data_IF_330470683001
#
_entry.id   IF_330470683001
#
_cell.length_a   1.000
_cell.length_b   1.000
_cell.length_c   1.000
_cell.angle_alpha   90.00
_cell.angle_beta   90.00
_cell.angle_gamma   90.00
#
_symmetry.space_group_name_H-M   'P 1'
#
loop_
_entity.id
_entity.type
_entity.pdbx_description
1 polymer ?
#
# COMPACT_ATOMS: atom_id res chain seq x y z
N UNK A 1 4.05 -3.60 -15.77
CA UNK A 1 3.74 -3.93 -14.09
C UNK A 1 2.99 -2.56 -13.66
N UNK A 2 1.61 -2.55 -13.47
CA UNK A 2 1.07 -1.20 -12.86
C UNK A 2 1.54 -1.36 -11.10
N UNK A 3 1.79 -0.37 -10.83
CA UNK A 3 2.12 -0.16 -9.52
C UNK A 3 0.75 0.79 -9.12
N UNK A 4 0.59 0.35 -7.62
CA UNK A 4 -0.86 1.02 -7.45
C UNK A 4 -0.88 0.95 -5.58
N UNK A 5 -0.63 2.62 -5.38
CA UNK A 5 -1.05 3.18 -3.69
C UNK A 5 -2.29 3.11 -3.41
N UNK A 6 -2.07 2.85 -2.74
CA UNK A 6 -3.04 2.24 -1.64
C UNK A 6 -3.10 2.54 0.07
N UNK A 7 -4.04 3.82 -0.09
CA UNK A 7 -4.00 4.37 1.29
C UNK A 7 -4.86 3.49 2.17
N UNK A 8 -4.52 3.88 3.56
CA UNK A 8 -5.65 2.19 4.91
C UNK A 8 -6.58 3.22 4.64
N UNK A 9 -7.26 4.02 4.09
CA UNK A 9 -8.73 4.01 3.91
C UNK A 9 -9.21 3.62 2.37
N UNK A 10 -8.59 2.89 1.69
CA UNK A 10 -8.75 2.17 0.85
C UNK A 10 -8.29 0.91 0.31
N UNK A 11 -8.04 0.41 1.60
CA UNK A 11 -7.11 -0.99 1.36
C UNK A 11 -8.84 -1.88 2.00
N UNK A 12 -8.09 -2.81 1.12
CA UNK A 12 -9.68 -3.79 0.42
C UNK A 12 -8.85 -4.93 1.74
N UNK A 13 -9.92 -6.07 2.23
CA UNK A 13 -9.87 -6.97 3.18
C UNK A 13 -8.56 -7.84 2.48
N UNK A 14 -8.74 -7.97 0.82
CA UNK A 14 -7.89 -8.92 0.47
C UNK A 14 -6.25 -8.35 0.61
N UNK A 15 -5.85 -6.87 0.79
CA UNK A 15 -4.59 -6.64 0.42
C UNK A 15 -3.90 -6.49 1.95
N UNK A 16 -5.30 -6.53 3.06
CA UNK A 16 -4.84 -6.82 4.65
C UNK A 16 -4.25 -8.40 4.64
N UNK A 17 -5.12 -9.31 4.52
CA UNK A 17 -4.88 -10.87 4.17
C UNK A 17 -3.65 -10.95 3.82
N UNK A 18 -3.21 -10.63 2.77
CA UNK A 18 -1.95 -10.46 1.92
C UNK A 18 -0.74 -9.79 3.04
N UNK A 19 -0.61 -8.75 3.48
CA UNK A 19 -0.17 -8.19 4.58
C UNK A 19 0.20 -8.56 6.18
N UNK A 20 -0.93 -9.46 6.09
CA UNK A 20 -0.99 -10.37 7.16
C UNK A 20 -0.15 -11.22 7.79
N UNK A 21 -0.31 -12.28 6.03
CA UNK A 21 0.41 -13.47 5.60
C UNK A 21 2.19 -13.55 5.51
N UNK A 22 2.44 -12.55 4.59
CA UNK A 22 3.13 -12.02 4.45
C UNK A 22 4.47 -11.53 5.02
N UNK A 23 3.60 -10.80 6.45
CA UNK A 23 4.00 -10.53 7.82
C UNK A 23 3.59 -10.59 8.89
N UNK A 24 3.51 -12.14 9.10
CA UNK A 24 2.93 -13.07 10.42
C UNK A 24 3.25 -12.50 11.75
N UNK A 25 4.61 -12.31 12.11
CA UNK A 25 5.16 -11.08 13.09
C UNK A 25 5.43 -10.21 13.20
N UNK A 26 4.77 -9.18 12.20
CA UNK A 26 4.63 -7.89 11.78
C UNK A 26 5.99 -7.41 10.84
N UNK A 27 5.86 -6.31 10.56
CA UNK A 27 7.00 -5.65 9.44
C UNK A 27 8.22 -4.72 10.31
N UNK A 28 9.30 -5.08 10.28
CA UNK A 28 10.80 -3.77 10.46
C UNK A 28 10.77 -2.58 9.83
N UNK A 29 11.57 -2.10 10.30
CA UNK A 29 12.07 -0.37 9.25
C UNK A 29 12.75 -1.31 7.85
N UNK A 30 13.37 -2.23 7.66
CA UNK A 30 13.69 -3.09 6.86
C UNK A 30 12.91 -3.01 5.62
N UNK A 31 11.40 -3.58 5.98
CA UNK A 31 10.64 -3.97 5.38
C UNK A 31 9.80 -2.56 4.65
N UNK A 32 9.94 -1.42 5.20
CA UNK A 32 9.16 -0.15 4.84
C UNK A 32 10.01 0.57 3.34
N UNK A 33 9.20 0.89 2.26
CA UNK A 33 9.34 1.68 1.51
C UNK A 33 9.28 2.95 1.41
N UNK A 34 10.64 3.78 1.78
CA UNK A 34 10.73 5.24 1.55
C UNK A 34 10.39 5.91 0.89
N UNK A 35 9.93 6.38 0.17
CA UNK A 35 9.14 7.57 -1.07
C UNK A 35 9.18 8.99 -1.41
N UNK A 36 9.62 9.76 -2.31
CA UNK A 36 8.54 10.71 -2.17
C UNK A 36 7.78 11.43 -3.18
N UNK A 37 6.63 11.26 -2.59
CA UNK A 37 5.62 12.04 -3.71
C UNK A 37 5.57 12.85 -4.53
N UNK A 38 4.54 13.29 -5.18
CA UNK A 38 4.52 14.21 -6.54
C UNK A 38 4.78 15.43 -5.43
N UNK A 39 4.22 15.70 -4.33
CA UNK A 39 4.10 16.99 -3.32
C UNK A 39 5.44 16.76 -2.72
N UNK A 40 6.74 16.24 -2.89
CA UNK A 40 7.64 16.10 -2.42
C UNK A 40 8.10 15.55 -0.75
N UNK A 41 6.78 14.96 -0.14
CA UNK A 41 6.92 14.79 1.28
C UNK A 41 7.41 13.48 1.18
N UNK A 42 7.80 12.88 2.38
CA UNK A 42 8.00 11.44 2.74
C UNK A 42 6.97 10.65 2.81
N UNK A 43 6.62 9.54 1.56
CA UNK A 43 5.62 8.60 2.16
C UNK A 43 6.45 6.95 2.61
N UNK A 44 5.86 6.15 3.38
CA UNK A 44 6.24 5.07 3.98
C UNK A 44 5.03 4.48 3.91
N UNK A 45 5.34 3.24 2.95
CA UNK A 45 4.89 2.18 2.57
C UNK A 45 5.71 0.92 2.32
N UNK A 46 4.47 -0.35 2.81
CA UNK A 46 4.73 -1.91 2.88
C UNK A 46 4.65 -2.28 1.02
N UNK A 47 5.34 -3.01 0.53
CA UNK A 47 5.30 -3.55 -0.79
C UNK A 47 4.49 -4.45 -0.75
N UNK A 48 3.79 -5.09 -1.27
CA UNK A 48 2.79 -5.90 -1.38
C UNK A 48 2.83 -6.56 -3.21
N UNK A 49 3.38 -8.03 -3.54
CA UNK A 49 3.30 -8.28 -5.12
C UNK A 49 2.46 -9.29 -5.23
N UNK A 50 1.43 -8.92 -6.53
CA UNK A 50 0.35 -9.88 -6.70
C UNK A 50 0.42 -10.24 -8.01
N UNK A 51 0.01 -11.27 -8.57
CA UNK A 51 0.33 -11.60 -10.26
C UNK A 51 0.20 -10.52 -11.11
N UNK A 52 -0.96 -9.52 -10.47
CA UNK A 52 -1.93 -8.69 -11.16
C UNK A 52 -0.91 -7.29 -11.01
N UNK A 53 -0.41 -6.95 -10.00
CA UNK A 53 -0.33 -5.32 -9.99
C UNK A 53 0.90 -5.42 -8.27
N UNK A 54 1.39 -4.68 -8.34
CA UNK A 54 2.54 -3.79 -6.80
C UNK A 54 1.85 -3.16 -6.48
N UNK A 55 1.54 -3.37 -4.91
CA UNK A 55 0.61 -2.49 -3.91
C UNK A 55 1.61 -1.82 -3.09
N UNK A 56 1.40 -0.75 -3.27
CA UNK A 56 2.04 -0.34 -1.93
C UNK A 56 1.70 0.50 -1.30
N UNK A 57 1.28 -0.13 0.18
CA UNK A 57 0.58 -0.06 1.29
C UNK A 57 0.80 1.20 2.09
N UNK A 58 0.40 2.16 2.35
CA UNK A 58 0.94 3.53 3.05
C UNK A 58 0.76 2.75 4.20
N UNK A 59 1.83 2.54 5.13
CA UNK A 59 1.93 2.72 6.92
C UNK A 59 1.56 4.41 7.23
N UNK A 60 0.61 4.05 8.08
CA UNK A 60 0.08 4.98 8.71
C UNK A 60 -0.44 4.65 10.12
N UNK A 61 -0.28 4.92 11.42
CA UNK A 61 -0.46 4.64 12.72
C UNK A 61 -1.64 3.52 13.21
N UNK A 62 -2.44 3.94 12.10
CA UNK A 62 -4.14 2.92 12.18
C UNK A 62 -3.97 1.76 11.32
N UNK A 63 -2.57 1.67 10.37
CA UNK A 63 -2.36 0.07 9.80
C UNK A 63 -1.64 -0.27 10.96
N UNK A 64 -0.60 -0.03 11.33
CA UNK A 64 -0.28 -0.84 12.46
C UNK A 64 -0.81 -1.21 13.45
N UNK A 65 -1.95 -0.72 13.76
CA UNK A 65 -2.71 -1.03 14.69
C UNK A 65 -3.87 -1.89 14.36
N UNK A 66 -4.35 -2.06 13.28
CA UNK A 66 -5.26 -2.64 12.46
C UNK A 66 -4.57 -4.26 12.52
N UNK A 67 -3.56 -4.08 12.15
CA UNK A 67 -2.87 -5.38 11.65
C UNK A 67 -2.61 -6.39 13.45
N UNK A 68 -2.28 -5.60 14.37
CA UNK A 68 -2.01 -6.64 15.44
C UNK A 68 -3.39 -6.92 16.33
N UNK A 69 -4.49 -6.03 15.78
CA UNK A 69 -5.88 -6.28 16.34
C UNK A 69 -6.52 -7.44 15.18
N UNK A 70 -6.03 -7.61 14.15
CA UNK A 70 -6.81 -8.64 13.06
C UNK A 70 -6.83 -9.40 13.22
N UNK A 71 -7.72 -10.05 13.90
CA UNK A 71 -8.16 -11.10 14.64
C UNK A 71 -9.44 -11.49 13.48
N UNK A 72 -9.23 -12.88 12.53
CA UNK A 72 -10.26 -12.55 11.31
C UNK A 72 -11.64 -13.00 11.77
N UNK A 73 -12.22 -12.44 13.25
CA UNK A 73 -13.59 -12.70 13.30
C UNK A 73 -14.46 -11.49 13.26
N UNK A 74 -13.90 -10.31 13.53
CA UNK A 74 -14.85 -8.96 14.15
C UNK A 74 -14.37 -7.57 13.00
N UNK A 75 -13.97 -7.82 11.66
CA UNK A 75 -13.67 -6.49 10.94
C UNK A 75 -14.91 -6.01 9.90
N UNK A 76 -15.55 -5.60 10.40
CA UNK A 76 -17.10 -5.93 9.42
C UNK A 76 -17.05 -4.01 9.00
N UNK A 77 -15.97 -3.56 9.89
CA UNK A 77 -16.33 -1.77 9.66
C UNK A 77 -15.00 -1.62 8.62
N UNK A 78 -15.20 -2.24 7.52
CA UNK A 78 -13.85 -1.20 6.83
C UNK A 78 -14.68 -0.77 5.46
N UNK A 79 -14.90 0.40 6.04
CA UNK A 79 -16.52 1.26 4.87
C UNK A 79 -15.53 1.35 3.86
N UNK A 80 -15.99 1.30 2.90
CA UNK A 80 -15.87 1.19 1.69
C UNK A 80 -15.74 2.28 0.85
N UNK A 81 -14.89 3.22 1.08
CA UNK A 81 -14.68 4.41 1.04
C UNK A 81 -13.99 4.58 -0.58
N UNK A 82 -15.49 4.90 -1.31
CA UNK A 82 -15.32 5.03 -3.00
C UNK A 82 -14.14 5.25 -3.78
N UNK A 83 -14.19 4.07 -5.10
CA UNK A 83 -13.36 4.02 -6.76
C UNK A 83 -13.40 5.30 -7.07
N UNK A 84 -12.55 6.02 -6.80
CA UNK A 84 -11.82 7.67 -7.57
C UNK A 84 -10.50 7.57 -7.34
N UNK A 85 -10.09 7.88 -8.69
CA UNK A 85 -8.56 8.17 -9.41
C UNK A 85 -7.40 7.86 -9.35
N UNK A 86 -7.16 6.46 -9.73
CA UNK A 86 -6.04 5.82 -10.30
C UNK A 86 -5.18 7.26 -11.00
N UNK A 87 -4.33 8.12 -10.28
CA UNK A 87 -3.74 8.83 -10.80
C UNK A 87 -2.66 8.37 -11.59
N UNK A 88 -2.73 8.42 -13.14
CA UNK A 88 -1.72 7.96 -14.05
C UNK A 88 -0.93 8.54 -14.33
N UNK A 89 0.43 8.56 -13.83
CA UNK A 89 1.78 8.89 -13.86
C UNK A 89 2.45 8.67 -15.31
N UNK A 90 2.73 9.76 -16.18
CA UNK A 90 3.02 9.48 -17.49
C UNK A 90 4.60 9.30 -16.99
N UNK A 91 5.09 7.87 -17.65
CA UNK A 91 6.57 7.39 -17.68
C UNK A 91 7.36 7.83 -18.74
N UNK A 92 7.74 9.64 -17.85
CA UNK A 92 8.44 10.34 -19.09
C UNK A 92 10.13 9.77 -18.49
N UNK A 93 10.65 8.96 -19.49
CA UNK A 93 12.24 8.40 -19.30
C UNK A 93 12.21 8.34 -20.81
N UNK A 94 12.88 9.36 -21.57
CA UNK A 94 13.75 8.61 -22.37
C UNK A 94 14.54 9.89 -23.17
N UNK A 95 15.79 10.33 -22.29
CA UNK A 95 17.00 11.23 -22.93
C UNK A 95 17.59 10.37 -24.26
N UNK A 96 17.03 9.75 -25.14
CA UNK A 96 17.58 9.88 -26.58
C UNK A 96 18.55 10.60 -26.55
N UNK A 97 20.22 10.93 -26.93
CA UNK A 97 21.06 11.53 -27.09
C UNK A 97 21.85 11.14 -28.17
N UNK A 98 21.52 12.86 -28.92
CA UNK A 98 22.30 12.58 -30.12
C UNK A 98 23.71 12.99 -30.20
#
# INVERSE_FOLDING_TARGET
MKRIIVDYKKLTNEILTLLVEKYPDGYGDDDIIRFKNASNETVEALEVRTDEAVYLVKVSTRLANTMENFDEEEDDDFDSGDIGNSVDIPDDNDPDNE
#
